data_IF_610375744093
#
_entry.id   IF_610375744093
#
_cell.length_a   1.000
_cell.length_b   1.000
_cell.length_c   1.000
_cell.angle_alpha   90.00
_cell.angle_beta   90.00
_cell.angle_gamma   90.00
#
_symmetry.space_group_name_H-M   'P 1'
#
loop_
_entity.id
_entity.type
_entity.pdbx_description
1 polymer ?
#
# COMPACT_ATOMS: atom_id res chain seq x y z
N UNK A 1 -22.71 2.98 -3.98
CA UNK A 1 -21.31 3.66 -3.52
C UNK A 1 -21.61 3.57 -2.29
N UNK A 2 -20.81 2.89 -1.33
CA UNK A 2 -21.32 3.35 0.21
C UNK A 2 -20.62 4.73 0.26
N UNK A 3 -21.66 5.19 0.84
CA UNK A 3 -21.21 6.77 1.57
C UNK A 3 -19.82 6.66 3.04
N UNK A 4 -18.71 6.79 2.71
CA UNK A 4 -17.82 6.96 3.93
C UNK A 4 -18.64 8.20 4.94
N UNK A 5 -18.76 7.92 5.74
CA UNK A 5 -19.11 8.85 7.09
C UNK A 5 -17.85 9.76 7.25
N UNK A 6 -17.57 11.10 6.59
CA UNK A 6 -16.32 11.94 6.93
C UNK A 6 -16.10 12.41 8.33
N UNK A 7 -17.17 12.21 9.08
CA UNK A 7 -17.12 11.93 10.73
C UNK A 7 -16.81 11.28 11.65
N UNK A 8 -16.58 9.83 10.90
CA UNK A 8 -16.21 8.92 11.91
C UNK A 8 -14.84 7.91 11.31
N UNK A 9 -14.34 7.04 11.93
CA UNK A 9 -13.16 6.41 11.84
C UNK A 9 -14.15 4.39 11.45
N UNK A 10 -13.93 4.48 10.38
CA UNK A 10 -14.74 3.82 9.39
C UNK A 10 -14.05 2.35 9.43
N UNK A 11 -14.02 1.12 9.37
CA UNK A 11 -13.79 -0.01 8.72
C UNK A 11 -14.93 -0.79 7.69
N UNK A 12 -14.55 -1.06 6.48
CA UNK A 12 -15.88 -0.97 5.35
C UNK A 12 -14.54 -1.95 5.05
N UNK A 13 -15.47 -3.79 4.29
CA UNK A 13 -15.17 -4.53 2.95
C UNK A 13 -15.75 -3.72 1.90
N UNK A 14 -15.03 -4.07 1.00
CA UNK A 14 -15.72 -3.83 -0.55
C UNK A 14 -15.26 -4.90 -1.29
N UNK A 15 -16.32 -5.42 -1.42
CA UNK A 15 -16.56 -6.77 -2.50
C UNK A 15 -16.89 -6.23 -3.77
N UNK A 16 -15.47 -5.78 -4.95
CA UNK A 16 -15.88 -5.60 -6.01
C UNK A 16 -15.82 -6.40 -7.24
N UNK A 17 -16.49 -6.92 -7.93
CA UNK A 17 -17.00 -7.44 -8.98
C UNK A 17 -16.22 -7.20 -10.39
N UNK A 18 -15.81 -7.74 -11.14
CA UNK A 18 -15.37 -7.53 -12.48
C UNK A 18 -15.59 -8.27 -13.74
N UNK A 19 -15.42 -7.79 -14.60
CA UNK A 19 -15.88 -8.72 -16.24
C UNK A 19 -16.05 -9.99 -16.47
N UNK A 20 -16.77 -10.53 -17.20
CA UNK A 20 -16.83 -12.15 -17.34
C UNK A 20 -15.48 -13.05 -17.79
N UNK A 21 -14.33 -12.41 -18.16
CA UNK A 21 -13.57 -13.57 -18.60
C UNK A 21 -12.52 -13.95 -17.55
N UNK A 22 -12.76 -13.54 -16.36
CA UNK A 22 -11.55 -14.49 -15.39
C UNK A 22 -12.54 -14.50 -13.85
N UNK A 23 -12.91 -15.33 -13.25
CA UNK A 23 -13.43 -15.36 -12.15
C UNK A 23 -12.98 -15.11 -10.85
N UNK A 24 -11.84 -14.30 -10.76
CA UNK A 24 -11.03 -14.20 -9.83
C UNK A 24 -11.63 -12.96 -8.54
N UNK A 25 -12.58 -13.42 -7.57
CA UNK A 25 -12.90 -12.43 -7.03
C UNK A 25 -12.12 -11.54 -5.71
N UNK A 26 -11.64 -10.44 -5.86
CA UNK A 26 -10.48 -9.51 -5.21
C UNK A 26 -11.61 -9.22 -3.92
N UNK A 27 -10.71 -9.58 -2.64
CA UNK A 27 -11.52 -8.35 -1.25
C UNK A 27 -10.66 -7.13 -0.92
N UNK A 28 -10.98 -6.26 -0.82
CA UNK A 28 -10.12 -5.13 -0.33
C UNK A 28 -10.41 -4.63 1.21
N UNK A 29 -9.87 -4.94 1.90
CA UNK A 29 -10.23 -4.31 3.06
C UNK A 29 -9.25 -2.71 3.14
N UNK A 30 -10.60 -2.12 3.44
CA UNK A 30 -10.69 -0.86 3.60
C UNK A 30 -10.43 -0.34 5.17
N UNK A 31 -9.34 0.33 5.26
CA UNK A 31 -9.61 1.54 6.49
C UNK A 31 -9.35 2.57 6.16
N UNK A 32 -10.82 3.35 6.42
CA UNK A 32 -10.51 4.80 6.66
C UNK A 32 -10.58 5.87 7.74
N UNK A 33 -9.56 6.53 7.71
CA UNK A 33 -9.40 7.46 8.55
C UNK A 33 -9.39 9.33 8.20
N UNK A 34 -9.85 10.11 8.71
CA UNK A 34 -10.39 11.21 8.00
C UNK A 34 -9.36 12.63 8.71
N UNK A 35 -8.17 11.90 9.29
CA UNK A 35 -6.73 12.54 10.07
C UNK A 35 -7.59 13.25 11.06
N UNK A 36 -7.51 15.01 11.05
CA UNK A 36 -7.89 16.04 12.69
C UNK A 36 -9.16 15.74 12.70
N UNK A 37 -9.84 14.89 12.07
CA UNK A 37 -11.74 15.18 11.86
C UNK A 37 -11.73 13.86 13.58
N UNK A 38 -11.25 13.34 13.37
CA UNK A 38 -11.32 12.01 14.52
C UNK A 38 -10.53 11.91 15.91
N UNK A 39 -11.03 11.61 16.93
CA UNK A 39 -10.24 11.85 18.18
C UNK A 39 -9.09 10.84 18.07
N UNK A 40 -7.72 11.82 18.56
CA UNK A 40 -6.65 10.33 18.48
C UNK A 40 -6.91 9.34 19.41
N UNK A 41 -7.43 9.14 20.29
CA UNK A 41 -7.81 7.75 20.74
C UNK A 41 -8.40 6.86 19.73
N UNK A 42 -9.54 7.36 19.21
CA UNK A 42 -10.08 6.43 17.92
C UNK A 42 -8.97 6.34 16.96
N UNK A 43 -8.32 7.07 16.53
CA UNK A 43 -6.94 7.16 15.43
C UNK A 43 -6.36 5.51 15.73
N UNK A 44 -5.88 6.05 17.02
CA UNK A 44 -4.71 4.83 17.32
C UNK A 44 -5.26 3.79 17.89
N UNK A 45 -6.32 3.53 18.25
CA UNK A 45 -7.52 2.52 18.95
C UNK A 45 -7.66 1.83 16.99
N UNK A 46 -7.99 2.06 16.39
CA UNK A 46 -8.68 1.51 15.17
C UNK A 46 -7.22 0.91 14.15
N UNK A 47 -6.75 1.82 14.13
CA UNK A 47 -4.80 1.70 13.96
C UNK A 47 -4.04 0.00 14.30
N UNK A 48 -4.57 0.36 16.03
CA UNK A 48 -4.48 -0.97 16.82
C UNK A 48 -5.02 -2.19 16.61
N UNK A 49 -6.06 -2.22 16.62
CA UNK A 49 -7.01 -3.39 16.49
C UNK A 49 -6.99 -3.56 14.71
N UNK A 50 -6.36 -3.50 13.72
CA UNK A 50 -6.86 -3.33 12.09
C UNK A 50 -6.25 -4.88 12.23
N UNK A 51 -4.96 -5.45 12.58
CA UNK A 51 -4.24 -6.43 12.30
C UNK A 51 -5.43 -7.59 12.94
N UNK A 52 -5.84 -7.71 14.06
CA UNK A 52 -6.49 -8.74 15.06
C UNK A 52 -8.21 -8.58 14.05
N UNK A 53 -8.90 -7.49 13.43
CA UNK A 53 -9.99 -7.74 12.91
C UNK A 53 -9.95 -8.35 11.35
N UNK A 54 -8.23 -8.41 10.67
CA UNK A 54 -7.90 -8.92 9.85
C UNK A 54 -8.08 -10.79 9.92
N UNK A 55 -7.20 -11.16 11.21
CA UNK A 55 -7.01 -12.42 11.43
C UNK A 55 -8.83 -12.82 12.07
N UNK A 56 -9.52 -11.96 13.00
CA UNK A 56 -10.91 -12.88 12.56
C UNK A 56 -11.69 -12.62 11.73
N UNK A 57 -11.59 -11.62 10.07
CA UNK A 57 -12.03 -11.81 9.65
C UNK A 57 -11.64 -13.19 8.71
N UNK A 58 -10.68 -13.79 8.83
CA UNK A 58 -9.61 -15.02 8.35
C UNK A 58 -10.49 -16.39 9.20
N UNK A 59 -10.55 -16.16 10.23
CA UNK A 59 -11.19 -17.18 10.97
C UNK A 59 -12.64 -17.37 10.77
N UNK A 60 -13.48 -16.24 10.45
CA UNK A 60 -14.89 -16.67 9.64
C UNK A 60 -14.68 -16.55 8.26
N UNK A 61 -13.73 -17.24 7.45
CA UNK A 61 -13.86 -17.44 6.03
C UNK A 61 -13.74 -16.15 5.06
N UNK A 62 -13.18 -15.45 5.67
CA UNK A 62 -13.26 -14.13 4.54
C UNK A 62 -11.70 -13.75 4.49
N UNK A 63 -11.37 -13.91 3.47
CA UNK A 63 -9.79 -13.21 3.32
C UNK A 63 -9.51 -12.15 2.49
N UNK A 64 -8.94 -10.98 2.88
CA UNK A 64 -8.48 -10.01 2.58
C UNK A 64 -7.65 -10.17 1.48
N UNK A 65 -7.42 -9.98 0.06
CA UNK A 65 -5.96 -10.13 -0.55
C UNK A 65 -5.73 -8.98 -0.82
N UNK A 66 -6.08 -7.74 -0.66
CA UNK A 66 -5.32 -6.08 -0.79
C UNK A 66 -5.97 -5.70 0.88
N UNK A 67 -5.16 -4.96 1.28
CA UNK A 67 -5.52 -3.82 2.03
C UNK A 67 -4.98 -2.34 2.11
N UNK A 68 -5.95 -1.59 2.27
CA UNK A 68 -5.86 -0.47 1.21
C UNK A 68 -6.08 0.45 2.61
N UNK A 69 -5.86 2.11 2.92
CA UNK A 69 -5.83 2.81 4.10
C UNK A 69 -6.45 4.41 2.97
N UNK A 70 -7.58 4.56 3.85
CA UNK A 70 -7.91 6.12 2.92
C UNK A 70 -7.77 7.08 4.10
N UNK A 71 -7.53 8.63 3.57
CA UNK A 71 -7.72 9.34 4.35
C UNK A 71 -9.09 10.28 4.23
N UNK A 72 -9.40 10.00 2.77
CA UNK A 72 -11.19 10.69 2.02
C UNK A 72 -11.41 9.70 1.90
N UNK A 73 -12.86 9.78 1.90
CA UNK A 73 -13.90 9.26 0.32
C UNK A 73 -13.44 9.13 -0.89
N UNK A 74 -13.14 10.69 -1.21
CA UNK A 74 -12.55 10.70 -2.72
C UNK A 74 -11.51 10.15 -3.38
N UNK A 75 -10.62 9.57 -2.33
CA UNK A 75 -9.82 8.99 -3.02
C UNK A 75 -9.83 7.25 -3.66
N UNK A 76 -11.08 6.94 -2.89
CA UNK A 76 -11.63 5.68 -3.42
C UNK A 76 -12.50 5.37 -4.81
N UNK A 77 -11.60 5.75 -5.34
CA UNK A 77 -11.71 5.40 -7.12
C UNK A 77 -11.59 4.34 -7.62
N UNK A 78 -12.68 4.26 -8.81
CA UNK A 78 -12.65 3.28 -9.51
C UNK A 78 -11.05 2.62 -10.36
N UNK A 79 -9.97 4.01 -10.40
CA UNK A 79 -8.25 4.00 -11.11
C UNK A 79 -7.77 3.48 -9.77
N UNK A 80 -8.13 3.86 -8.05
CA UNK A 80 -7.46 4.01 -7.19
C UNK A 80 -7.34 2.09 -7.03
N UNK A 81 -8.63 1.64 -6.83
CA UNK A 81 -8.58 0.16 -6.35
C UNK A 81 -8.35 -0.59 -7.67
N UNK A 82 -8.62 0.03 -9.26
CA UNK A 82 -7.59 -1.08 -10.13
C UNK A 82 -6.47 -1.29 -10.41
N UNK A 83 -5.61 -0.57 -9.70
CA UNK A 83 -4.23 -0.21 -9.27
C UNK A 83 -3.66 -0.93 -8.47
N UNK A 84 -4.64 -0.98 -7.63
CA UNK A 84 -4.00 -1.69 -6.32
C UNK A 84 -4.38 -3.04 -6.46
N UNK A 85 -5.18 -3.64 -7.28
CA UNK A 85 -5.39 -4.77 -7.47
C UNK A 85 -4.53 -5.38 -8.53
N UNK A 86 -4.49 -4.42 -9.46
CA UNK A 86 -3.48 -5.22 -10.81
C UNK A 86 -1.99 -4.23 -10.62
N UNK A 87 -0.76 -4.24 -9.38
CA UNK A 87 0.23 -3.12 -9.60
C UNK A 87 0.59 -3.18 -11.40
N UNK A 88 0.98 -2.13 -11.66
CA UNK A 88 1.41 -1.24 -12.78
C UNK A 88 2.71 -2.31 -12.67
N UNK A 89 3.17 -3.17 -13.61
CA UNK A 89 5.10 -3.19 -13.92
C UNK A 89 5.13 -2.38 -13.99
N UNK A 90 6.43 -2.14 -12.50
CA UNK A 90 7.35 -1.17 -12.31
C UNK A 90 8.35 -1.19 -13.49
N UNK A 91 8.37 -0.66 -14.32
CA UNK A 91 9.67 -0.51 -15.33
C UNK A 91 11.09 -0.49 -14.81
N UNK A 92 11.95 -1.36 -14.63
CA UNK A 92 12.84 -1.77 -14.11
C UNK A 92 13.63 -0.08 -14.42
N UNK A 93 14.16 0.75 -13.25
CA UNK A 93 15.00 2.06 -12.51
C UNK A 93 16.31 1.84 -13.58
N UNK A 94 16.10 2.47 -14.83
CA UNK A 94 17.37 2.84 -15.63
C UNK A 94 18.73 2.86 -14.79
N UNK A 95 19.22 2.29 -14.33
CA UNK A 95 20.56 2.62 -13.74
C UNK A 95 21.46 3.44 -14.34
N UNK A 96 21.87 4.94 -13.62
CA UNK A 96 22.62 5.80 -14.12
C UNK A 96 23.93 5.59 -14.04
N UNK A 97 24.37 4.95 -14.55
CA UNK A 97 25.70 4.43 -14.77
C UNK A 97 26.26 5.85 -14.30
N UNK A 98 27.13 5.41 -13.28
CA UNK A 98 28.02 6.59 -12.63
C UNK A 98 29.21 6.76 -13.91
N UNK A 99 29.12 8.29 -13.69
CA UNK A 99 30.43 8.97 -14.83
C UNK A 99 31.31 8.34 -14.38
N UNK A 100 32.52 8.02 -15.43
CA UNK A 100 33.75 7.59 -15.35
C UNK A 100 34.29 8.98 -14.52
N UNK A 101 34.95 8.85 -13.37
CA UNK A 101 35.53 9.62 -12.62
C UNK A 101 36.83 10.10 -13.28
N UNK A 102 36.95 11.25 -12.89
CA UNK A 102 38.23 12.24 -13.56
C UNK A 102 39.53 11.51 -13.13
N UNK A 103 40.46 11.05 -14.32
CA UNK A 103 41.63 10.12 -14.38
C UNK A 103 42.36 10.38 -12.86
N UNK A 104 42.53 9.98 -12.00
CA UNK A 104 43.52 9.95 -11.30
C UNK A 104 44.60 8.95 -11.50
N UNK A 105 45.38 9.89 -11.59
CA UNK A 105 47.13 9.15 -12.20
C UNK A 105 47.90 8.84 -10.35
N UNK A 106 48.16 7.44 -11.23
CA UNK A 106 49.49 6.93 -10.75
C UNK A 106 48.99 5.88 -9.37
N UNK A 107 48.72 4.53 -9.80
CA UNK A 107 49.31 3.43 -9.41
C UNK A 107 49.72 3.79 -7.38
N UNK A 108 49.20 3.20 -6.57
CA UNK A 108 49.68 3.27 -4.84
C UNK A 108 50.83 2.51 -4.84
N UNK A 109 52.06 3.34 -5.04
CA UNK A 109 53.55 2.62 -4.69
C UNK A 109 53.35 1.53 -3.62
N UNK A 110 53.43 0.34 -3.74
CA UNK A 110 53.89 -0.68 -2.88
C UNK A 110 55.30 -0.55 -2.36
N UNK A 111 55.39 -0.32 -1.12
CA UNK A 111 56.57 -0.27 -0.39
C UNK A 111 56.98 -1.60 -0.56
N UNK A 112 58.36 -1.49 -0.90
CA UNK A 112 59.48 -2.59 -1.13
C UNK A 112 60.11 -2.52 0.20
N UNK A 113 59.99 -4.02 0.66
CA UNK A 113 60.64 -4.70 2.13
C UNK A 113 62.32 -4.93 1.60
N UNK A 114 62.97 -4.38 2.77
CA UNK A 114 64.40 -4.67 2.83
C UNK A 114 64.31 -5.33 4.15
#
# INVERSE_FOLDING_TARGET
MPHLNNNNTNSNLLLTASLPLHPIWHSVFIYSCPGFNCPIKERMLYASCKNEVISIAVDCGVTATHKMEVSDGSELTHEALHTEVHPPVVEATKRIVKPKGPGRSKTRPTRATE
#
